data_IF_527668055061
#
_entry.id   IF_527668055061
#
_cell.length_a   1.000
_cell.length_b   1.000
_cell.length_c   1.000
_cell.angle_alpha   90.00
_cell.angle_beta   90.00
_cell.angle_gamma   90.00
#
_symmetry.space_group_name_H-M   'P 1'
#
loop_
_entity.id
_entity.type
_entity.pdbx_description
1 polymer ?
#
# COMPACT_ATOMS: atom_id res chain seq x y z
N UNK A 1 -5.13 -33.15 44.62
CA UNK A 1 -3.83 -33.94 43.96
C UNK A 1 -3.12 -33.69 43.24
N UNK A 2 -2.49 -32.76 42.75
CA UNK A 2 -1.98 -32.36 41.67
C UNK A 2 -0.59 -33.12 41.21
N UNK A 3 -0.52 -33.51 40.21
CA UNK A 3 0.95 -34.05 39.79
C UNK A 3 2.00 -33.40 40.07
N UNK A 4 2.61 -33.41 41.00
CA UNK A 4 3.97 -32.97 40.95
C UNK A 4 5.30 -33.14 40.06
N UNK A 5 5.26 -33.23 38.77
CA UNK A 5 6.27 -33.69 37.85
C UNK A 5 6.42 -33.79 36.62
N UNK A 6 6.62 -31.80 36.09
CA UNK A 6 7.18 -31.79 34.84
C UNK A 6 8.13 -31.17 34.87
N UNK A 7 8.77 -32.06 33.91
CA UNK A 7 10.00 -31.71 33.80
C UNK A 7 10.56 -30.88 32.76
N UNK A 8 11.22 -29.67 33.15
CA UNK A 8 11.34 -28.94 32.68
C UNK A 8 12.45 -28.64 31.40
N UNK A 9 13.28 -29.83 31.76
CA UNK A 9 13.90 -30.43 30.39
C UNK A 9 13.68 -30.50 29.43
N UNK A 10 12.21 -31.94 29.40
CA UNK A 10 12.03 -31.63 27.56
C UNK A 10 11.44 -30.93 27.26
N UNK A 11 11.02 -29.36 27.54
CA UNK A 11 10.70 -28.40 27.17
C UNK A 11 12.09 -27.48 26.15
N UNK A 12 13.44 -27.89 26.47
CA UNK A 12 14.08 -27.08 25.89
C UNK A 12 14.72 -27.90 25.02
N UNK A 13 14.30 -29.54 24.76
CA UNK A 13 14.33 -30.31 23.47
C UNK A 13 13.77 -30.14 22.21
N UNK A 14 12.68 -29.37 22.07
CA UNK A 14 11.58 -28.69 21.17
C UNK A 14 11.65 -27.56 20.83
N UNK A 15 12.65 -26.65 21.42
CA UNK A 15 13.15 -25.30 20.57
C UNK A 15 14.52 -25.24 19.63
N UNK A 16 15.05 -26.02 19.63
CA UNK A 16 16.47 -26.23 19.10
C UNK A 16 16.66 -27.00 17.58
N UNK A 17 15.79 -26.87 17.10
CA UNK A 17 15.67 -27.76 15.52
C UNK A 17 15.22 -26.67 14.52
N UNK A 18 14.96 -25.53 14.70
CA UNK A 18 14.49 -24.22 13.71
C UNK A 18 14.76 -23.04 13.65
N UNK A 19 16.31 -22.79 13.71
CA UNK A 19 16.84 -21.85 13.41
C UNK A 19 18.02 -22.14 12.63
N UNK A 20 18.67 -22.50 12.14
CA UNK A 20 19.99 -22.43 11.22
C UNK A 20 20.10 -22.78 10.28
N UNK A 21 19.33 -21.56 9.36
CA UNK A 21 20.10 -21.04 8.63
C UNK A 21 19.52 -19.69 7.68
N UNK A 22 19.87 -18.40 8.19
CA UNK A 22 19.99 -17.25 7.57
C UNK A 22 20.59 -16.50 7.96
N UNK A 23 22.17 -16.44 7.92
CA UNK A 23 23.14 -15.42 7.56
C UNK A 23 23.98 -15.13 6.58
N UNK A 24 22.81 -14.25 5.13
CA UNK A 24 23.30 -14.45 3.71
C UNK A 24 22.91 -12.48 4.13
N UNK A 25 24.14 -12.11 3.82
CA UNK A 25 24.14 -10.55 3.74
C UNK A 25 22.81 -9.79 3.51
N UNK A 26 22.15 -8.66 3.96
CA UNK A 26 21.76 -7.45 3.86
C UNK A 26 21.49 -7.05 2.08
N UNK A 27 21.82 -7.88 1.03
CA UNK A 27 21.19 -7.04 -0.05
C UNK A 27 19.60 -6.70 0.31
N UNK A 28 19.49 -5.14 0.00
CA UNK A 28 18.36 -4.45 0.33
C UNK A 28 17.53 -4.76 -0.87
N UNK A 29 17.13 -6.22 -0.56
CA UNK A 29 16.08 -6.70 -1.52
C UNK A 29 14.71 -5.50 -0.73
N UNK A 30 14.09 -4.78 -1.24
CA UNK A 30 13.00 -4.61 -1.33
C UNK A 30 11.71 -5.64 -0.81
N UNK A 31 10.83 -4.71 0.14
CA UNK A 31 9.52 -6.00 -0.29
C UNK A 31 9.08 -6.25 -0.97
N UNK A 32 8.62 -7.59 -1.66
CA UNK A 32 8.16 -7.65 -2.83
C UNK A 32 7.05 -8.48 -3.12
N UNK A 33 6.05 -8.33 -2.09
CA UNK A 33 5.18 -8.98 -1.69
C UNK A 33 4.23 -8.14 -0.67
N UNK A 34 2.87 -8.50 -0.90
CA UNK A 34 2.00 -7.35 -0.18
C UNK A 34 1.00 -8.77 0.55
N UNK A 35 0.74 -8.88 1.48
CA UNK A 35 -0.52 -9.92 1.86
C UNK A 35 -1.68 -10.13 1.20
N UNK A 36 -2.35 -11.30 1.18
CA UNK A 36 -3.18 -11.44 0.90
C UNK A 36 -4.22 -10.49 1.12
N UNK A 37 -5.01 -9.87 0.27
CA UNK A 37 -6.30 -9.00 -0.01
C UNK A 37 -7.62 -9.33 -0.93
N UNK A 38 -8.55 -9.19 -0.57
CA UNK A 38 -9.84 -9.36 -1.62
C UNK A 38 -10.21 -8.17 -2.31
N UNK A 39 -10.83 -9.10 -3.68
CA UNK A 39 -10.80 -8.16 -4.41
C UNK A 39 -11.97 -7.38 -4.74
N UNK A 40 -11.97 -5.97 -4.61
CA UNK A 40 -13.52 -5.28 -4.26
C UNK A 40 -13.36 -4.60 -6.01
N UNK A 41 -14.43 -5.00 -6.44
CA UNK A 41 -15.40 -4.46 -7.47
C UNK A 41 -15.73 -3.16 -7.29
N UNK A 42 -14.54 -2.11 -7.45
CA UNK A 42 -15.18 0.00 -6.83
C UNK A 42 -16.63 0.35 -8.02
N UNK A 43 -16.77 -0.35 -9.09
CA UNK A 43 -18.02 -0.26 -9.95
C UNK A 43 -19.33 -0.08 -9.35
N UNK A 44 -19.53 -1.79 -8.73
CA UNK A 44 -20.24 -1.95 -8.23
C UNK A 44 -20.30 -2.13 -6.97
N UNK A 45 -19.42 -1.41 -6.20
CA UNK A 45 -19.37 -1.50 -4.81
C UNK A 45 -19.16 -3.09 -4.07
N UNK A 46 -18.57 -3.82 -4.76
CA UNK A 46 -19.29 -4.78 -3.88
C UNK A 46 -17.55 -5.91 -4.04
N UNK A 47 -17.64 -6.65 -2.88
CA UNK A 47 -16.70 -7.78 -3.10
C UNK A 47 -16.88 -9.23 -3.96
N UNK A 48 -16.12 -9.07 -5.08
CA UNK A 48 -16.28 -10.32 -5.85
C UNK A 48 -16.06 -11.88 -5.42
N UNK A 49 -17.27 -12.83 -5.37
CA UNK A 49 -17.24 -13.70 -4.51
C UNK A 49 -17.25 -15.09 -5.82
N UNK A 50 -16.21 -15.87 -5.74
CA UNK A 50 -16.00 -16.84 -6.30
C UNK A 50 -16.25 -18.42 -5.65
N UNK A 51 -17.35 -18.77 -5.85
CA UNK A 51 -17.49 -20.67 -5.24
C UNK A 51 -18.05 -20.20 -4.00
N UNK A 52 -18.21 -19.29 -3.17
CA UNK A 52 -18.92 -18.89 -1.99
C UNK A 52 -17.55 -18.22 -0.99
N UNK A 53 -16.71 -18.08 -1.34
CA UNK A 53 -15.64 -17.20 -0.84
C UNK A 53 -14.91 -16.54 -1.70
N UNK A 54 -14.33 -15.34 -1.22
CA UNK A 54 -14.11 -13.90 -1.33
C UNK A 54 -12.67 -13.81 -3.01
N UNK A 55 -13.15 -13.44 -3.87
CA UNK A 55 -12.18 -13.74 -4.91
C UNK A 55 -10.55 -13.03 -4.14
N UNK A 56 -9.62 -13.88 -4.03
CA UNK A 56 -8.15 -13.20 -3.76
C UNK A 56 -7.66 -12.56 -5.04
N UNK A 57 -7.29 -11.12 -4.58
CA UNK A 57 -6.77 -10.29 -5.59
C UNK A 57 -4.81 -10.50 -6.18
N UNK A 58 -4.54 -10.10 -7.70
CA UNK A 58 -3.11 -10.73 -7.91
C UNK A 58 -2.56 -9.47 -6.95
N UNK A 59 -1.30 -9.49 -7.37
CA UNK A 59 -0.32 -8.41 -6.77
C UNK A 59 -0.31 -7.68 -7.32
N UNK A 60 -0.64 -7.33 -8.84
CA UNK A 60 -1.09 -6.32 -9.27
C UNK A 60 -2.12 -5.27 -9.12
N UNK A 61 -3.12 -6.15 -8.76
CA UNK A 61 -4.66 -5.59 -8.58
C UNK A 61 -4.59 -5.07 -6.90
N UNK A 62 -3.89 -6.02 -5.88
CA UNK A 62 -3.78 -5.49 -4.51
C UNK A 62 -3.12 -4.01 -4.41
N UNK A 63 -2.43 -3.65 -5.25
CA UNK A 63 -1.34 -2.54 -5.50
C UNK A 63 -2.08 -1.61 -6.14
N UNK A 64 -2.63 -1.45 -7.03
CA UNK A 64 -4.06 -0.63 -7.57
C UNK A 64 -4.73 -0.39 -6.83
N UNK A 65 -5.81 -1.76 -5.78
CA UNK A 65 -6.64 -0.94 -4.87
C UNK A 65 -6.15 0.01 -3.89
N UNK A 66 -4.78 -1.06 -3.73
CA UNK A 66 -4.19 0.41 -2.51
C UNK A 66 -4.02 1.82 -3.10
N UNK A 67 -3.30 1.76 -3.88
CA UNK A 67 -3.29 3.30 -4.17
C UNK A 67 -4.44 3.93 -4.51
N UNK A 68 -5.40 3.10 -5.09
CA UNK A 68 -6.66 3.95 -5.40
C UNK A 68 -7.39 4.61 -4.21
N UNK A 69 -7.46 3.45 -2.76
CA UNK A 69 -7.72 3.76 -1.60
C UNK A 69 -7.29 5.13 -0.57
N UNK A 70 -5.24 4.97 -1.23
CA UNK A 70 -4.76 5.72 -0.51
C UNK A 70 -4.89 7.39 -1.28
N UNK A 71 -5.34 7.29 -2.39
CA UNK A 71 -5.81 8.55 -2.77
C UNK A 71 -7.39 9.02 -2.97
N UNK A 72 -8.30 8.28 -2.74
CA UNK A 72 -9.09 8.37 -2.26
C UNK A 72 -9.92 9.13 -0.47
N UNK A 73 -8.17 8.59 0.20
CA UNK A 73 -8.99 9.18 1.39
C UNK A 73 -7.61 10.20 2.02
N UNK A 74 -8.55 11.30 2.55
CA UNK A 74 -8.17 12.38 3.40
C UNK A 74 -7.14 11.88 4.45
N UNK A 75 -6.02 12.61 4.14
CA UNK A 75 -5.46 12.81 5.49
C UNK A 75 -5.78 12.88 6.70
N UNK A 76 -5.22 11.89 7.76
CA UNK A 76 -5.95 12.47 9.32
C UNK A 76 -7.09 12.41 9.68
N UNK A 77 -7.61 12.00 8.71
CA UNK A 77 -9.80 12.03 8.52
C UNK A 77 -10.08 10.57 9.24
N UNK A 78 -9.40 9.59 9.53
CA UNK A 78 -9.52 8.36 10.12
C UNK A 78 -8.52 7.97 10.62
N UNK A 79 -8.76 7.88 11.96
CA UNK A 79 -7.54 7.14 13.32
C UNK A 79 -7.20 5.58 13.19
N UNK A 80 -7.99 4.50 11.86
CA UNK A 80 -7.61 4.09 11.49
C UNK A 80 -6.41 3.51 10.79
N UNK A 81 -6.10 4.80 9.71
CA UNK A 81 -4.91 4.81 9.06
C UNK A 81 -4.00 5.35 9.83
N UNK A 82 -2.45 5.22 9.25
CA UNK A 82 -1.07 5.94 9.65
C UNK A 82 -1.13 7.49 9.24
N UNK A 83 -0.76 8.39 10.15
CA UNK A 83 -0.22 9.32 9.48
C UNK A 83 0.07 10.02 8.37
N UNK A 84 0.66 8.98 6.92
CA UNK A 84 1.22 9.20 5.66
C UNK A 84 0.23 8.45 4.63
N UNK A 85 -0.97 7.50 5.61
CA UNK A 85 -1.85 7.79 4.26
C UNK A 85 -2.81 8.51 4.47
N UNK A 86 -3.29 8.45 2.88
CA UNK A 86 -4.21 9.31 2.13
C UNK A 86 -3.26 10.93 1.66
N UNK A 87 -3.89 11.33 0.91
CA UNK A 87 -3.66 12.83 0.45
C UNK A 87 -4.23 13.79 1.19
N UNK A 88 -3.48 15.00 1.52
CA UNK A 88 -4.30 16.15 1.82
C UNK A 88 -4.36 17.37 1.44
N UNK A 89 -5.98 17.36 0.87
CA UNK A 89 -6.38 18.42 -0.35
C UNK A 89 -6.52 19.27 0.24
N UNK A 90 -7.25 19.61 1.99
CA UNK A 90 -7.15 20.97 2.86
C UNK A 90 -6.13 21.80 2.97
N UNK A 91 -5.13 21.86 2.73
CA UNK A 91 -4.00 22.67 2.66
C UNK A 91 -3.97 23.01 1.38
N UNK A 92 -4.43 22.74 0.14
CA UNK A 92 -4.29 23.54 -1.16
C UNK A 92 -5.30 24.20 -1.34
N UNK A 93 -6.55 23.62 -0.60
CA UNK A 93 -8.04 24.84 -0.75
C UNK A 93 -7.92 25.96 0.34
N UNK A 94 -8.27 26.95 -0.67
CA UNK A 94 -8.04 28.51 -0.02
C UNK A 94 -6.31 29.42 0.15
N UNK A 95 -5.30 28.57 -0.74
CA UNK A 95 -4.25 29.40 -1.09
C UNK A 95 -4.37 29.67 -2.51
N UNK A 96 -4.30 31.05 -2.60
CA UNK A 96 -3.84 31.36 -3.65
C UNK A 96 -2.35 31.21 -4.72
N UNK A 97 -2.41 29.78 -5.12
CA UNK A 97 -1.09 28.97 -5.33
C UNK A 97 -1.54 29.34 -6.37
N UNK A 98 -0.23 29.09 -7.60
CA UNK A 98 -0.22 29.51 -8.87
C UNK A 98 -0.55 27.29 -9.01
N UNK A 99 -1.42 27.21 -10.45
CA UNK A 99 -1.38 25.86 -10.81
C UNK A 99 -0.88 24.40 -10.68
N UNK A 100 0.54 24.82 -11.59
CA UNK A 100 1.76 24.51 -11.54
C UNK A 100 2.23 24.20 -10.32
N UNK A 101 2.53 25.04 -9.19
CA UNK A 101 3.08 24.96 -7.90
C UNK A 101 1.90 24.07 -7.03
N UNK A 102 0.75 23.82 -7.11
CA UNK A 102 -0.14 23.39 -6.13
C UNK A 102 -0.39 21.39 -7.34
N UNK A 103 -0.23 21.52 -8.41
CA UNK A 103 0.23 20.05 -8.94
C UNK A 103 1.68 19.17 -8.50
N UNK A 104 2.32 20.27 -8.61
CA UNK A 104 3.67 20.08 -8.14
C UNK A 104 3.85 19.28 -6.67
N UNK A 105 3.06 20.06 -5.50
CA UNK A 105 3.06 19.46 -4.15
C UNK A 105 1.90 18.37 -3.86
N UNK A 106 1.07 18.30 -4.76
CA UNK A 106 0.50 16.62 -4.84
C UNK A 106 0.99 16.35 -5.18
N UNK A 107 1.65 16.25 -6.37
CA UNK A 107 2.70 15.06 -6.87
C UNK A 107 3.91 14.95 -5.69
N UNK A 108 4.55 15.57 -5.04
CA UNK A 108 5.29 15.36 -4.14
C UNK A 108 5.44 14.56 -3.10
N UNK A 109 4.01 15.12 -2.41
CA UNK A 109 3.38 14.85 -1.55
C UNK A 109 2.72 12.89 -1.46
N UNK A 110 2.09 12.78 -2.57
CA UNK A 110 1.82 11.53 -3.22
C UNK A 110 2.66 10.30 -3.56
N UNK A 111 3.62 11.20 -4.09
CA UNK A 111 4.89 10.33 -4.41
C UNK A 111 5.76 9.74 -2.73
N UNK A 112 6.09 10.70 -1.87
CA UNK A 112 6.65 10.53 -0.42
C UNK A 112 5.62 9.77 0.59
N UNK A 113 4.58 9.94 0.06
CA UNK A 113 3.73 9.14 1.11
C UNK A 113 3.55 7.72 0.75
N UNK A 114 3.17 7.64 -0.05
CA UNK A 114 3.04 6.65 -0.80
C UNK A 114 4.32 5.23 -0.56
N UNK A 115 5.31 5.64 -1.15
CA UNK A 115 6.54 5.16 -0.69
C UNK A 115 6.51 4.77 0.50
N UNK A 116 6.35 5.34 1.68
CA UNK A 116 6.12 5.40 3.24
C UNK A 116 4.86 3.94 3.31
N UNK A 117 4.08 3.88 2.62
CA UNK A 117 2.70 3.45 3.00
C UNK A 117 2.49 1.96 2.53
N UNK A 118 3.44 1.78 1.36
CA UNK A 118 3.51 1.00 0.01
C UNK A 118 4.96 0.29 -0.15
N UNK A 119 5.59 -0.34 0.81
CA UNK A 119 7.28 -0.73 0.70
C UNK A 119 7.62 -1.49 -0.35
N UNK A 120 6.41 -1.96 -1.03
CA UNK A 120 6.65 -2.78 -2.34
C UNK A 120 6.76 -1.43 -3.20
N UNK A 121 6.36 -0.75 -3.37
CA UNK A 121 6.63 0.32 -4.51
C UNK A 121 8.04 0.85 -4.29
N UNK A 122 8.78 0.83 -5.43
CA UNK A 122 9.92 1.65 -5.46
C UNK A 122 10.43 2.88 -5.48
N UNK A 123 9.08 3.75 -6.75
CA UNK A 123 9.51 4.73 -7.39
C UNK A 123 7.86 5.31 -8.04
N UNK A 124 7.99 6.04 -8.51
CA UNK A 124 6.57 6.65 -9.18
C UNK A 124 6.99 7.77 -10.38
N UNK A 125 6.56 7.07 -11.48
CA UNK A 125 7.35 8.21 -12.76
C UNK A 125 5.97 8.64 -13.81
N UNK A 126 6.21 9.02 -14.87
CA UNK A 126 5.13 9.35 -15.42
C UNK A 126 4.10 10.07 -15.34
N UNK A 127 4.18 10.76 -14.65
CA UNK A 127 3.36 11.75 -13.85
C UNK A 127 2.69 12.85 -15.21
N UNK A 128 1.09 12.65 -15.56
CA UNK A 128 0.48 13.32 -15.94
C UNK A 128 -0.70 13.86 -15.33
N UNK A 129 -1.05 15.28 -15.64
CA UNK A 129 -2.44 15.95 -15.03
C UNK A 129 -3.03 16.30 -16.14
N UNK A 130 -4.22 15.80 -15.97
CA UNK A 130 -5.49 16.33 -17.23
C UNK A 130 -5.60 17.81 -16.47
N UNK A 131 -5.61 18.65 -17.18
CA UNK A 131 -6.68 20.29 -16.43
C UNK A 131 -7.98 20.38 -16.44
N UNK A 132 -8.40 19.73 -17.51
CA UNK A 132 -9.83 20.24 -17.26
C UNK A 132 -10.41 19.03 -16.75
N UNK A 133 -10.15 17.38 -16.83
CA UNK A 133 -10.74 16.56 -15.78
C UNK A 133 -10.82 16.64 -14.07
N UNK A 134 -9.43 17.15 -13.92
CA UNK A 134 -8.75 16.62 -12.92
C UNK A 134 -8.47 15.28 -12.84
N UNK A 135 -8.23 14.92 -14.04
CA UNK A 135 -7.64 13.24 -13.97
C UNK A 135 -6.55 13.53 -13.64
N UNK A 136 -5.66 12.69 -12.50
CA UNK A 136 -3.80 12.46 -13.10
C UNK A 136 -3.69 11.04 -12.97
N UNK A 137 -2.33 10.61 -13.86
CA UNK A 137 -2.25 9.38 -13.83
C UNK A 137 -0.58 9.67 -13.54
N UNK A 138 -0.27 8.42 -13.54
CA UNK A 138 1.55 8.05 -12.72
C UNK A 138 1.60 6.16 -13.16
N UNK A 139 2.90 5.80 -13.23
CA UNK A 139 3.43 4.63 -13.04
C UNK A 139 3.84 4.33 -11.94
N UNK A 140 3.36 3.45 -10.90
CA UNK A 140 4.02 2.86 -9.70
C UNK A 140 5.15 1.67 -10.40
N UNK A 141 6.33 1.99 -10.04
CA UNK A 141 7.31 1.34 -10.06
C UNK A 141 7.68 0.10 -8.84
N UNK A 142 7.65 -0.79 -9.16
CA UNK A 142 7.82 -1.94 -7.90
C UNK A 142 8.85 -2.55 -7.87
N UNK A 143 9.27 -3.00 -6.53
CA UNK A 143 10.46 -3.85 -6.51
C UNK A 143 11.27 -4.67 -7.43
N UNK A 144 10.50 -5.19 -7.85
CA UNK A 144 10.76 -6.58 -8.44
C UNK A 144 10.57 -6.09 -10.18
N UNK A 145 10.88 -4.35 -10.42
CA UNK A 145 11.00 -4.26 -11.56
C UNK A 145 9.34 -4.12 -12.49
N UNK A 146 7.91 -4.76 -12.03
CA UNK A 146 6.65 -4.95 -12.99
C UNK A 146 6.65 -2.94 -12.21
N UNK A 147 5.43 -2.65 -13.55
CA UNK A 147 5.10 -0.83 -13.78
C UNK A 147 3.31 -1.70 -13.49
N UNK A 148 3.11 -0.45 -13.24
CA UNK A 148 1.60 -0.88 -12.37
C UNK A 148 1.13 1.12 -12.87
N UNK A 149 0.37 0.97 -13.91
CA UNK A 149 -0.44 2.72 -14.49
C UNK A 149 -1.52 2.81 -13.61
N UNK A 150 -1.78 3.63 -13.30
CA UNK A 150 -2.64 4.45 -12.37
C UNK A 150 -2.86 5.43 -13.05
N UNK A 151 -4.53 5.60 -13.11
CA UNK A 151 -5.38 6.65 -13.71
C UNK A 151 -6.63 7.16 -12.60
N UNK A 152 -6.69 7.69 -11.79
CA UNK A 152 -7.51 8.06 -10.77
C UNK A 152 -8.13 9.89 -11.06
N UNK A 153 -9.39 10.27 -10.74
CA UNK A 153 -9.88 11.38 -10.45
C UNK A 153 -10.05 11.89 -9.27
N UNK A 154 -9.62 13.18 -9.12
CA UNK A 154 -9.18 13.40 -7.77
C UNK A 154 -10.30 14.24 -7.15
N UNK A 155 -11.58 14.20 -7.86
CA UNK A 155 -12.99 14.81 -7.60
C UNK A 155 -14.10 14.03 -8.16
N UNK A 156 -13.72 12.44 -7.96
CA UNK A 156 -14.80 11.77 -7.75
C UNK A 156 -15.34 10.83 -6.40
#
# INVERSE_FOLDING_TARGET
>A
MFPSDIDLNDLTAAVSTTDANSSTSAATTGVTTLGRSPYFDYKKKEFVINSGFNRECTLTESIQQHIRLFINTVKNRYAIYDKYFGVDTNGLVGYRLGRSVAIATIKQQISDDLLKTCPVIKETKDWTFSGESGVFSFTAVMNDGVEVVISENVYD
#
